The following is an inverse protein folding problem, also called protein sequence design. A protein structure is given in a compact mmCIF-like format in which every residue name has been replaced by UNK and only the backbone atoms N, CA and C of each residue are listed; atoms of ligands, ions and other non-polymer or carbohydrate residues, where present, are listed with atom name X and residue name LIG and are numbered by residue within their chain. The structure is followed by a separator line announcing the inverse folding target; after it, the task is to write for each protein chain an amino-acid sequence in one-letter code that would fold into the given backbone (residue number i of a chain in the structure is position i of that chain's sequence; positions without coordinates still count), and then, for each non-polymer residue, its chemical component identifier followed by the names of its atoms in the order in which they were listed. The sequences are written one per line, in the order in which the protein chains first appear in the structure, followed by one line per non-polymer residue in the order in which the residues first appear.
data_IF_014883718142
#
_entry.id   IF_014883718142
#
_cell.length_a   1.000
_cell.length_b   1.000
_cell.length_c   1.000
_cell.angle_alpha   90.00
_cell.angle_beta   90.00
_cell.angle_gamma   90.00
#
_symmetry.space_group_name_H-M   'P 1'
#
loop_
_entity.id
_entity.type
_entity.pdbx_description
1 polymer ?
#
# COMPACT_ATOMS: atom_id res chain seq x y z
N UNK A 1 3.76 3.65 12.97
CA UNK A 1 4.18 2.16 13.88
C UNK A 1 5.35 1.46 13.68
N UNK A 2 5.72 1.36 13.94
CA UNK A 2 7.41 0.73 14.07
C UNK A 2 6.92 -1.01 14.04
N UNK A 3 6.40 -1.47 15.32
CA UNK A 3 6.36 -2.67 15.70
C UNK A 3 4.52 -2.66 15.61
N UNK A 4 3.71 -3.18 15.05
CA UNK A 4 2.47 -2.98 14.99
C UNK A 4 2.01 -4.00 16.55
N UNK A 5 2.47 -5.09 16.58
CA UNK A 5 2.07 -6.55 17.60
C UNK A 5 2.01 -5.24 19.41
N UNK A 6 3.34 -4.73 18.96
CA UNK A 6 3.50 -4.14 20.82
C UNK A 6 3.46 -2.66 20.84
N UNK A 7 3.20 -2.15 19.72
CA UNK A 7 3.16 -0.75 19.40
C UNK A 7 1.79 0.14 19.68
N UNK A 8 0.56 -1.08 19.15
CA UNK A 8 -0.71 -0.13 18.89
C UNK A 8 -1.49 0.38 19.79
N UNK A 9 -1.38 0.11 21.44
CA UNK A 9 -1.78 0.96 22.23
C UNK A 9 -1.21 2.14 22.54
N UNK A 10 -0.06 2.47 21.84
CA UNK A 10 0.09 4.05 21.83
C UNK A 10 -0.37 5.20 20.93
N UNK A 11 -1.48 4.57 19.63
CA UNK A 11 -2.55 5.04 19.68
C UNK A 11 -3.79 6.03 20.55
N UNK A 12 -3.99 5.68 21.19
CA UNK A 12 -4.49 6.22 22.81
C UNK A 12 -4.10 7.49 23.03
N UNK A 13 -2.67 7.65 22.94
CA UNK A 13 -1.84 8.71 23.44
C UNK A 13 -2.51 9.81 22.34
N UNK A 14 -2.47 9.67 21.29
CA UNK A 14 -2.28 10.06 19.68
C UNK A 14 -3.49 10.53 19.83
N UNK A 15 -4.51 9.58 19.79
CA UNK A 15 -5.96 10.11 20.12
C UNK A 15 -6.35 11.56 19.44
N UNK A 16 -5.99 12.59 20.73
CA UNK A 16 -6.23 13.88 20.72
C UNK A 16 -5.19 14.66 19.62
N UNK A 17 -4.52 14.18 19.08
CA UNK A 17 -4.27 14.49 17.60
C UNK A 17 -5.24 14.99 16.74
N UNK A 18 -5.82 14.15 16.36
CA UNK A 18 -7.26 14.24 15.93
C UNK A 18 -8.59 15.28 15.66
N UNK A 19 -8.27 16.05 16.87
CA UNK A 19 -9.39 16.78 17.08
C UNK A 19 -8.60 18.28 16.26
N UNK A 20 -7.21 18.78 15.87
CA UNK A 20 -6.69 19.37 15.61
C UNK A 20 -5.89 19.52 13.87
N UNK A 21 -5.55 17.78 13.80
CA UNK A 21 -4.93 17.73 12.76
C UNK A 21 -5.37 16.67 11.89
N UNK A 22 -5.43 16.54 10.79
CA UNK A 22 -6.02 15.43 10.04
C UNK A 22 -4.53 14.34 10.22
N UNK A 23 -4.59 13.45 11.24
CA UNK A 23 -3.44 12.62 11.04
C UNK A 23 -3.84 10.85 10.63
N UNK A 24 -2.58 10.85 9.84
CA UNK A 24 -2.83 9.33 9.27
C UNK A 24 -1.90 8.49 9.87
N UNK A 25 -2.06 7.57 10.13
CA UNK A 25 -1.17 6.60 10.95
C UNK A 25 -0.45 4.96 9.84
N UNK A 26 1.03 5.39 10.17
CA UNK A 26 1.68 4.00 9.22
C UNK A 26 1.17 3.04 9.84
N UNK A 27 1.09 1.95 9.35
CA UNK A 27 1.23 0.66 9.80
C UNK A 27 1.81 -0.57 9.02
N UNK A 28 2.89 -0.87 9.53
CA UNK A 28 3.69 -2.17 8.31
C UNK A 28 2.64 -3.63 8.45
N UNK A 29 2.58 -4.18 7.41
CA UNK A 29 2.27 -5.41 7.48
C UNK A 29 3.21 -6.17 8.00
N UNK A 30 2.94 -6.62 9.66
CA UNK A 30 3.89 -7.12 10.65
C UNK A 30 3.04 -7.97 11.01
N UNK A 31 3.76 -8.72 12.30
CA UNK A 31 2.75 -9.86 13.24
C UNK A 31 2.21 -8.66 13.73
N UNK A 32 0.29 -9.01 14.17
CA UNK A 32 -0.19 -7.78 14.58
C UNK A 32 -0.99 -7.14 14.22
N UNK A 33 -0.44 -6.55 13.07
CA UNK A 33 -1.03 -5.50 12.23
C UNK A 33 -2.35 -5.77 12.13
N UNK A 34 -2.84 -6.67 12.02
CA UNK A 34 -4.66 -6.61 11.86
C UNK A 34 -5.51 -5.98 13.27
N UNK A 35 -4.68 -6.20 14.33
CA UNK A 35 -4.85 -5.82 16.13
C UNK A 35 -4.79 -3.84 15.98
N UNK A 36 -3.73 -3.98 15.21
CA UNK A 36 -3.51 -2.45 15.08
C UNK A 36 -4.36 -1.45 14.47
N UNK A 37 -4.91 -2.22 13.17
CA UNK A 37 -5.99 -1.11 12.00
C UNK A 37 -6.99 -1.33 12.55
N UNK A 38 -7.56 -2.31 13.38
CA UNK A 38 -9.00 -2.32 14.21
C UNK A 38 -8.70 -1.48 14.96
N UNK A 39 -7.53 -1.33 15.44
CA UNK A 39 -7.60 -0.23 16.75
C UNK A 39 -7.64 1.63 15.91
N UNK A 40 -6.12 1.48 15.02
CA UNK A 40 -6.72 2.59 14.44
C UNK A 40 -8.14 3.28 14.10
N UNK A 41 -8.49 2.62 13.38
CA UNK A 41 -9.82 2.64 12.54
C UNK A 41 -11.03 2.83 13.51
N UNK A 42 -10.90 2.40 15.06
CA UNK A 42 -11.76 2.57 15.99
C UNK A 42 -11.67 3.80 17.35
N UNK A 43 -10.04 4.25 16.55
CA UNK A 43 -9.55 5.60 17.23
C UNK A 43 -9.73 6.59 16.27
N UNK A 44 -10.63 6.57 15.13
CA UNK A 44 -10.72 7.52 13.59
C UNK A 44 -9.83 7.97 13.54
N UNK A 45 -8.32 7.42 12.97
CA UNK A 45 -6.68 7.55 12.10
C UNK A 45 -8.06 7.11 10.86
N UNK A 46 -7.09 7.88 9.83
CA UNK A 46 -6.52 7.28 8.37
C UNK A 46 -5.47 6.32 8.52
N UNK A 47 -5.61 5.68 7.97
CA UNK A 47 -4.30 4.05 8.14
C UNK A 47 -3.92 3.91 6.55
N UNK A 48 -2.61 4.06 6.53
CA UNK A 48 -1.82 4.13 5.58
C UNK A 48 -0.89 2.48 5.70
N UNK A 49 -1.27 1.81 5.16
CA UNK A 49 -1.07 0.27 5.58
C UNK A 49 0.22 0.07 4.37
N UNK A 50 1.48 -0.22 5.05
CA UNK A 50 2.94 -0.27 4.38
C UNK A 50 2.83 -1.70 4.34
N UNK A 51 3.16 -2.33 3.01
CA UNK A 51 2.49 -3.69 1.97
C UNK A 51 4.05 -4.39 1.87
N UNK A 52 4.66 -3.55 1.42
CA UNK A 52 6.09 -4.13 1.39
C UNK A 52 6.22 -5.40 0.62
N UNK A 53 6.46 -6.58 1.51
CA UNK A 53 7.01 -8.05 0.98
C UNK A 53 6.14 -8.80 2.22
N UNK A 54 4.80 -8.85 2.55
CA UNK A 54 4.55 -9.78 3.46
C UNK A 54 5.06 -11.28 3.09
N UNK A 55 5.15 -11.62 4.83
CA UNK A 55 5.57 -12.59 5.23
C UNK A 55 4.55 -13.58 4.77
N UNK A 56 4.71 -15.21 4.55
CA UNK A 56 3.74 -16.27 4.38
C UNK A 56 2.63 -16.19 5.11
N UNK A 57 2.32 -16.13 6.41
CA UNK A 57 1.86 -16.29 7.59
C UNK A 57 0.81 -14.71 7.78
N UNK A 58 0.95 -14.10 6.91
CA UNK A 58 0.40 -12.44 6.85
C UNK A 58 -0.44 -12.46 5.80
N UNK A 59 0.13 -13.06 4.20
CA UNK A 59 -1.48 -12.97 3.40
C UNK A 59 -2.83 -12.71 3.96
N UNK A 60 -2.96 -13.93 4.54
CA UNK A 60 -4.65 -14.29 5.49
C UNK A 60 -4.93 -13.52 6.04
N UNK A 61 -4.31 -13.07 6.51
CA UNK A 61 -4.60 -11.47 7.76
C UNK A 61 -4.51 -10.26 6.80
N UNK A 62 -4.23 -10.37 5.30
CA UNK A 62 -4.48 -9.13 4.60
C UNK A 62 -5.24 -9.48 3.95
N UNK A 63 -6.14 -10.61 3.57
CA UNK A 63 -7.15 -10.68 2.82
C UNK A 63 -8.50 -10.58 3.77
N UNK A 64 -8.00 -11.10 5.03
CA UNK A 64 -8.83 -10.91 6.07
C UNK A 64 -9.32 -9.13 6.29
N UNK A 65 -8.44 -8.97 6.75
CA UNK A 65 -8.49 -7.08 6.63
C UNK A 65 -8.77 -6.27 5.05
N UNK A 66 -8.68 -7.14 4.19
CA UNK A 66 -9.72 -6.40 3.20
C UNK A 66 -10.98 -6.66 2.95
N UNK A 67 -11.29 -8.10 3.39
CA UNK A 67 -12.80 -8.12 3.48
C UNK A 67 -13.14 -7.46 4.59
N UNK A 68 -12.93 -7.49 5.71
CA UNK A 68 -12.89 -6.08 6.91
C UNK A 68 -13.75 -4.74 5.91
N UNK A 69 -12.47 -4.69 5.40
CA UNK A 69 -12.33 -3.15 4.43
C UNK A 69 -13.79 -3.27 3.70
N UNK A 70 -13.85 -4.59 2.99
CA UNK A 70 -14.98 -4.00 1.84
C UNK A 70 -16.46 -4.31 2.13
N UNK A 71 -16.86 -5.12 3.39
CA UNK A 71 -18.15 -5.36 3.66
C UNK A 71 -18.73 -4.91 4.70
N UNK A 72 -17.65 -4.62 6.35
CA UNK A 72 -17.85 -4.34 7.29
C UNK A 72 -18.32 -2.37 7.81
N UNK A 73 -19.78 -2.26 7.57
CA UNK A 73 -20.52 -1.21 7.49
C UNK A 73 -19.87 0.01 8.49
N UNK A 74 -19.09 -0.53 9.65
CA UNK A 74 -18.14 0.13 10.34
C UNK A 74 -17.11 0.73 10.20
N UNK A 75 -16.41 0.07 9.14
CA UNK A 75 -15.41 0.93 8.48
C UNK A 75 -15.71 2.58 8.16
N UNK A 76 -15.79 3.48 8.60
CA UNK A 76 -16.17 4.60 8.08
C UNK A 76 -14.76 5.82 7.47
N UNK A 77 -13.69 5.11 7.52
CA UNK A 77 -12.11 5.79 7.03
C UNK A 77 -10.90 4.99 6.39
N UNK A 78 -10.73 5.80 5.34
CA UNK A 78 -9.87 5.02 4.09
C UNK A 78 -8.29 4.57 4.67
N UNK A 79 -8.80 2.73 4.07
CA UNK A 79 -7.62 2.19 4.58
C UNK A 79 -6.90 2.32 3.21
N UNK A 80 -5.98 3.30 3.38
CA UNK A 80 -5.49 3.70 1.69
C UNK A 80 -4.94 3.20 0.83
N UNK A 81 -4.18 2.29 1.06
CA UNK A 81 -4.07 1.20 -0.29
C UNK A 81 -5.08 0.23 -0.66
N UNK A 82 -5.78 -0.05 0.10
CA UNK A 82 -7.42 -0.34 -0.51
C UNK A 82 -8.16 0.27 -1.29
N UNK A 83 -8.08 1.63 -0.57
CA UNK A 83 -9.17 2.45 -0.51
C UNK A 83 -8.47 3.33 -2.56
N UNK A 84 -7.30 3.62 -2.61
CA UNK A 84 -6.64 4.07 -3.86
C UNK A 84 -6.96 3.13 -4.47
N UNK A 85 -6.74 1.66 -4.27
CA UNK A 85 -6.91 0.87 -5.42
C UNK A 85 -8.13 0.30 -5.92
N UNK A 86 -8.76 0.51 -4.97
CA UNK A 86 -10.83 0.20 -5.42
C UNK A 86 -11.27 1.56 -6.08
N UNK A 87 -10.77 2.76 -5.72
CA UNK A 87 -10.70 3.65 -6.09
C UNK A 87 -10.43 3.78 -7.94
N UNK A 88 -9.26 3.22 -8.18
CA UNK A 88 -8.65 3.55 -10.05
C UNK A 88 -9.22 2.01 -10.45
N UNK A 89 -9.28 1.05 -9.85
CA UNK A 89 -10.45 -0.04 -10.58
C UNK A 89 -11.47 0.66 -10.45
N UNK A 90 -12.30 0.97 -9.92
CA UNK A 90 -13.84 1.68 -10.20
C UNK A 90 -13.79 2.76 -11.42
N UNK A 91 -12.85 3.72 -11.37
CA UNK A 91 -12.83 4.93 -12.23
C UNK A 91 -12.09 4.55 -13.46
N UNK A 92 -11.20 2.90 -13.63
CA UNK A 92 -10.08 3.06 -14.72
C UNK A 92 -9.42 3.90 -14.78
N UNK A 93 -8.94 4.48 -13.74
CA UNK A 93 -7.49 5.36 -13.45
C UNK A 93 -6.28 4.78 -13.73
N UNK A 94 -5.00 5.46 -14.43
CA UNK A 94 -3.89 4.31 -14.10
C UNK A 94 -3.58 4.90 -13.00
N UNK A 95 -3.47 3.73 -12.11
CA UNK A 95 -1.98 3.59 -10.27
C UNK A 95 -0.90 3.08 -10.86
N UNK A 96 0.00 3.57 -10.18
CA UNK A 96 1.40 3.12 -9.80
C UNK A 96 1.36 3.01 -8.27
N UNK A 97 1.84 1.70 -7.92
CA UNK A 97 1.94 1.45 -6.41
C UNK A 97 3.16 1.71 -5.96
N UNK A 98 3.98 2.37 -6.66
CA UNK A 98 5.51 3.14 -5.87
C UNK A 98 4.59 4.33 -5.08
N UNK A 99 3.84 4.81 -6.21
CA UNK A 99 3.14 6.28 -5.89
C UNK A 99 1.83 6.05 -5.02
N UNK A 100 0.94 5.65 -4.77
CA UNK A 100 0.32 4.68 -3.81
C UNK A 100 0.45 4.64 -2.22
N UNK A 101 1.81 3.51 -2.83
CA UNK A 101 2.74 3.72 -1.39
C UNK A 101 3.50 4.79 -0.44
N UNK A 102 3.77 6.19 -1.41
CA UNK A 102 4.58 7.16 -1.41
C UNK A 102 5.89 6.96 -1.14
N UNK A 103 6.32 5.72 -1.91
CA UNK A 103 7.69 5.10 -1.84
C UNK A 103 7.82 5.22 -3.88
N UNK A 104 7.65 6.14 -4.07
CA UNK A 104 8.64 6.86 -5.66
C UNK A 104 9.45 7.80 -5.19
N UNK A 105 10.44 7.45 -5.58
CA UNK A 105 11.65 8.46 -5.51
C UNK A 105 11.63 9.93 -6.23
N UNK A 106 11.31 9.58 -7.40
CA UNK A 106 10.74 10.86 -8.67
C UNK A 106 9.93 12.22 -7.24
N UNK A 107 8.88 11.47 -6.81
CA UNK A 107 7.51 12.06 -6.17
C UNK A 107 8.29 12.41 -4.63
N UNK A 108 8.42 11.80 -3.86
CA UNK A 108 8.60 11.56 -2.30
C UNK A 108 10.17 11.09 -2.04
N UNK A 109 10.83 12.43 -1.31
CA UNK A 109 11.92 12.64 -0.63
C UNK A 109 11.87 13.12 0.84
N UNK A 110 12.58 12.54 1.48
CA UNK A 110 12.83 13.39 2.92
C UNK A 110 14.13 14.21 3.33
N UNK A 111 13.91 14.96 3.75
CA UNK A 111 15.53 15.81 4.00
C UNK A 111 15.59 15.24 5.83
N UNK A 112 16.62 15.03 5.90
CA UNK A 112 16.98 14.54 7.42
C UNK A 112 17.17 15.86 8.30
N UNK A 113 18.01 16.04 9.36
CA UNK A 113 18.67 17.11 10.19
C UNK A 113 19.61 17.86 10.27
N UNK A 114 20.52 16.66 9.30
CA UNK A 114 22.11 17.40 8.50
C UNK A 114 21.76 17.21 7.26
N UNK A 115 20.18 18.13 6.69
CA UNK A 115 20.11 18.44 5.64
C UNK A 115 20.20 17.52 4.70
N UNK A 116 20.51 16.08 4.43
CA UNK A 116 20.80 14.77 3.41
C UNK A 116 19.57 14.32 2.99
N UNK A 117 19.40 14.66 1.46
CA UNK A 117 18.26 13.39 0.89
C UNK A 117 18.26 12.21 1.56
N UNK A 118 16.96 11.80 2.01
CA UNK A 118 17.09 10.18 2.20
C UNK A 118 15.83 9.63 1.21
N UNK A 119 15.90 8.56 0.81
CA UNK A 119 14.96 7.73 -0.30
C UNK A 119 13.67 7.47 0.90
N UNK A 120 12.63 7.36 0.51
CA UNK A 120 11.13 7.16 1.09
C UNK A 120 11.11 5.58 1.02
N UNK A 121 10.33 5.32 2.60
CA UNK A 121 9.99 3.90 2.93
C UNK A 121 10.90 3.12 2.69
N UNK A 122 10.57 1.48 2.11
CA UNK A 122 11.33 0.29 2.19
C UNK A 122 12.30 0.82 1.03
N UNK A 123 12.68 1.68 0.57
CA UNK A 123 13.99 2.19 -0.24
C UNK A 123 15.11 3.03 0.42
N UNK A 124 14.82 3.74 1.91
CA UNK A 124 15.16 4.41 2.85
C UNK A 124 16.45 3.28 3.29
N UNK A 125 15.77 2.03 3.80
CA UNK A 125 17.05 0.82 4.29
C UNK A 125 17.74 0.26 3.49
N UNK A 126 17.69 0.84 2.08
CA UNK A 126 18.98 0.76 1.24
C UNK A 126 19.46 1.96 0.89
N UNK A 127 21.34 1.58 0.53
CA UNK A 127 21.93 2.64 0.80
C UNK A 127 21.48 3.37 -0.59
N UNK A 128 21.36 4.41 -0.26
CA UNK A 128 21.62 5.17 -1.40
C UNK A 128 21.91 5.53 -2.40
N UNK A 129 23.21 5.49 -2.04
CA UNK A 129 24.62 5.58 -2.96
C UNK A 129 24.54 3.95 -4.54
N UNK A 130 23.80 3.72 -3.66
CA UNK A 130 23.21 2.32 -4.53
C UNK A 130 22.50 2.26 -6.55
N UNK A 131 21.70 3.64 -5.69
CA UNK A 131 20.58 4.27 -6.42
C UNK A 131 21.43 5.72 -7.18
N UNK A 132 21.09 5.65 -8.50
CA UNK A 132 22.64 6.09 -8.75
C UNK A 132 21.36 7.75 -9.36
N UNK A 133 20.17 6.99 -9.54
CA UNK A 133 19.34 8.11 -10.53
C UNK A 133 18.02 8.32 -9.72
N UNK A 134 17.58 9.02 -8.43
CA UNK A 134 16.68 7.94 -7.83
C UNK A 134 15.06 8.77 -8.63
N UNK A 135 15.12 9.93 -9.29
CA UNK A 135 14.09 10.67 -10.02
C UNK A 135 13.53 9.30 -11.12
N UNK A 136 14.38 8.35 -12.04
CA UNK A 136 14.35 7.38 -13.10
C UNK A 136 13.84 6.26 -12.39
N UNK A 137 14.11 5.94 -10.95
CA UNK A 137 14.40 4.64 -10.41
C UNK A 137 13.25 3.48 -10.50
N UNK A 138 12.35 4.21 -10.76
CA UNK A 138 10.74 3.23 -11.28
C UNK A 138 10.67 2.83 -12.51
N UNK A 139 11.13 3.77 -13.56
CA UNK A 139 10.84 3.20 -14.40
C UNK A 139 11.88 2.10 -14.94
N UNK A 140 13.47 2.63 -14.94
CA UNK A 140 14.72 1.64 -14.73
C UNK A 140 14.13 0.19 -13.66
N UNK A 141 13.63 0.49 -13.23
CA UNK A 141 13.39 -0.76 -12.23
C UNK A 141 12.34 -1.66 -12.89
N UNK A 142 11.11 -0.90 -13.07
CA UNK A 142 9.79 -1.96 -14.19
C UNK A 142 10.58 -2.31 -15.41
N UNK A 143 11.30 -1.65 -16.75
CA UNK A 143 11.89 -1.82 -17.76
C UNK A 143 12.80 -3.48 -17.79
N UNK A 144 13.50 -3.34 -16.28
CA UNK A 144 14.75 -4.36 -15.88
C UNK A 144 13.69 -5.62 -15.87
N UNK A 145 12.92 -5.08 -14.60
CA UNK A 145 11.91 -6.55 -14.61
C UNK A 145 10.87 -7.32 -15.85
N UNK A 146 10.62 -6.63 -16.67
CA UNK A 146 10.24 -7.06 -18.07
C UNK A 146 11.35 -8.23 -18.75
N UNK A 147 12.79 -6.95 -18.59
CA UNK A 147 13.73 -7.76 -19.45
C UNK A 147 14.41 -8.87 -18.84
N UNK A 148 14.09 -9.32 -17.51
CA UNK A 148 14.55 -10.22 -16.81
C UNK A 148 13.28 -11.48 -17.66
N UNK A 149 12.63 -11.49 -17.82
CA UNK A 149 11.38 -12.85 -18.72
C UNK A 149 10.58 -13.58 -17.42
N UNK A 150 10.93 -12.97 -16.44
CA UNK A 150 10.31 -14.12 -15.01
C UNK A 150 8.60 -13.20 -15.12
N UNK A 151 8.11 -13.57 -14.37
CA UNK A 151 6.94 -13.92 -13.76
C UNK A 151 6.37 -12.30 -13.98
N UNK A 152 6.60 -11.28 -13.71
CA UNK A 152 6.38 -9.92 -14.31
C UNK A 152 6.17 -9.58 -15.85
N UNK A 153 6.62 -10.28 -16.30
CA UNK A 153 6.81 -10.03 -17.91
C UNK A 153 5.24 -10.87 -18.59
N UNK A 154 4.53 -11.18 -18.12
CA UNK A 154 3.48 -11.71 -18.27
C UNK A 154 2.05 -11.49 -16.98
N UNK A 155 2.33 -10.95 -16.07
CA UNK A 155 1.63 -10.02 -14.93
C UNK A 155 0.69 -9.50 -15.51
N UNK A 156 -0.87 -9.77 -15.56
CA UNK A 156 -1.72 -8.73 -15.52
C UNK A 156 -1.68 -7.73 -14.77
N UNK A 157 -1.54 -7.54 -13.79
CA UNK A 157 -1.53 -6.03 -12.84
C UNK A 157 -0.10 -6.01 -12.67
N UNK A 158 1.36 -6.06 -13.46
CA UNK A 158 2.55 -5.30 -13.76
C UNK A 158 2.08 -3.85 -14.08
N UNK A 159 1.38 -3.44 -15.21
CA UNK A 159 0.94 -1.92 -15.21
C UNK A 159 1.14 -0.89 -14.00
N UNK A 160 0.82 -1.63 -13.21
CA UNK A 160 0.53 -0.93 -11.76
C UNK A 160 1.09 -1.05 -10.95
N UNK A 161 1.62 -2.84 -10.77
CA UNK A 161 2.58 -3.10 -9.76
C UNK A 161 3.93 -2.80 -9.90
N UNK A 162 4.48 -2.34 -11.69
CA UNK A 162 5.82 -2.21 -11.97
C UNK A 162 6.76 -2.79 -10.62
N UNK A 163 7.00 -3.61 -10.82
CA UNK A 163 7.90 -4.83 -9.98
C UNK A 163 7.56 -4.30 -8.30
N UNK A 164 6.71 -3.66 -7.67
CA UNK A 164 6.84 -3.54 -6.29
C UNK A 164 7.05 -4.25 -5.68
N UNK A 165 6.22 -5.04 -5.59
CA UNK A 165 6.48 -6.71 -4.72
C UNK A 165 7.60 -7.17 -4.68
N UNK A 166 8.54 -7.31 -6.19
CA UNK A 166 9.94 -7.84 -6.08
C UNK A 166 10.76 -7.13 -5.70
N UNK A 167 10.65 -6.05 -5.21
CA UNK A 167 11.55 -5.23 -4.11
C UNK A 167 11.42 -5.58 -2.66
N UNK A 168 12.96 -5.90 -1.97
CA UNK A 168 14.32 -6.21 -2.28
C UNK A 168 14.20 -7.27 -2.93
N UNK A 169 13.74 -8.28 -2.53
CA UNK A 169 13.71 -10.06 -3.05
C UNK A 169 12.91 -10.33 -4.16
N UNK A 170 13.55 -10.67 -5.04
CA UNK A 170 13.21 -10.51 -6.61
C UNK A 170 12.44 -11.38 -6.68
N UNK A 171 12.73 -13.00 -6.14
CA UNK A 171 11.82 -13.77 -5.82
C UNK A 171 10.62 -14.56 -4.97
N UNK A 172 10.57 -12.89 -4.68
CA UNK A 172 9.15 -13.06 -3.96
C UNK A 172 7.70 -13.71 -4.38
N UNK A 173 7.37 -14.36 -3.54
CA UNK A 173 5.82 -15.18 -4.50
C UNK A 173 4.90 -14.22 -4.26
N UNK A 174 4.86 -13.79 -5.41
CA UNK A 174 3.02 -12.79 -5.93
C UNK A 174 1.69 -13.65 -5.96
N UNK A 175 1.99 -14.88 -5.58
CA UNK A 175 0.35 -15.50 -6.00
C UNK A 175 -0.65 -14.72 -4.96
N UNK A 176 -0.34 -14.48 -3.42
CA UNK A 176 -1.12 -14.12 -2.34
C UNK A 176 -1.31 -12.58 -3.21
N UNK A 177 -0.47 -11.82 -3.59
CA UNK A 177 -0.76 -10.54 -3.95
C UNK A 177 -1.69 -11.10 -4.74
N UNK A 178 -1.37 -11.10 -5.90
CA UNK A 178 -2.33 -11.29 -7.41
C UNK A 178 -3.75 -11.55 -7.28
N UNK A 179 -3.89 -12.42 -5.96
CA UNK A 179 -5.28 -12.71 -5.18
C UNK A 179 -6.19 -11.34 -4.67
N UNK A 180 -4.94 -10.82 -3.52
CA UNK A 180 -5.83 -9.47 -3.53
C UNK A 180 -6.14 -8.38 -3.91
N UNK A 181 -5.27 -8.76 -5.45
CA UNK A 181 -5.33 -7.10 -6.11
C UNK A 181 -7.01 -7.69 -7.49
N UNK A 182 -7.08 -9.59 -7.57
CA UNK A 182 -8.31 -9.41 -7.99
C UNK A 182 -9.52 -9.61 -7.14
N UNK A 183 -9.42 -9.68 -6.35
CA UNK A 183 -10.39 -9.44 -5.54
C UNK A 183 -10.57 -7.74 -5.12
N UNK A 184 -9.77 -6.58 -4.96
CA UNK A 184 -9.73 -5.17 -5.06
C UNK A 184 -10.59 -5.00 -6.58
N UNK A 185 -9.93 -5.72 -7.74
CA UNK A 185 -10.65 -5.45 -9.11
C UNK A 185 -11.91 -5.65 -9.03
N UNK A 186 -12.53 -6.76 -8.51
CA UNK A 186 -13.64 -7.23 -8.87
C UNK A 186 -14.84 -6.05 -8.06
N UNK A 187 -14.43 -5.84 -6.67
CA UNK A 187 -14.79 -5.12 -6.03
C UNK A 187 -15.10 -3.49 -6.89
N UNK A 188 -14.30 -3.15 -7.54
CA UNK A 188 -14.14 -2.00 -8.08
C UNK A 188 -15.22 -1.73 -9.15
N UNK A 189 -14.85 -3.35 -9.78
CA UNK A 189 -15.82 -3.09 -11.35
C UNK A 189 -17.23 -3.33 -10.85
N UNK A 190 -17.63 -4.21 -9.63
CA UNK A 190 -18.95 -3.74 -9.20
C UNK A 190 -19.61 -2.54 -8.90
N UNK A 191 -19.14 -2.21 -8.22
CA UNK A 191 -19.11 -0.43 -7.35
C UNK A 191 -18.98 -0.03 -8.71
N UNK A 192 -18.56 0.33 -9.71
CA UNK A 192 -18.73 1.35 -11.20
C UNK A 192 -19.70 0.47 -11.53
N UNK A 193 -20.22 -0.36 -11.92
CA UNK A 193 -21.70 -1.49 -12.39
C UNK A 193 -22.68 -0.61 -11.81
N UNK A 194 -22.64 -0.67 -10.15
CA UNK A 194 -24.06 -0.02 -9.09
C UNK A 194 -24.06 1.40 -9.16
N UNK A 195 -23.16 2.19 -9.14
CA UNK A 195 -22.84 3.69 -9.58
C UNK A 195 -23.62 3.91 -11.00
N UNK A 196 -23.06 3.45 -12.04
CA UNK A 196 -23.88 3.87 -13.28
C UNK A 196 -25.34 3.72 -13.33
N UNK A 197 -26.10 2.26 -12.98
CA UNK A 197 -26.89 2.07 -12.57
C UNK A 197 -27.91 2.92 -11.86
N UNK A 198 -27.12 3.63 -11.00
CA UNK A 198 -27.90 4.53 -9.98
C UNK A 198 -27.55 5.84 -10.61
N UNK A 199 -27.05 6.44 -11.48
CA UNK A 199 -27.41 7.49 -11.88
C UNK A 199 -28.09 7.47 -13.37
N UNK A 200 -28.66 6.21 -13.59
CA UNK A 200 -29.44 6.09 -14.55
C UNK A 200 -30.80 6.01 -13.91
N UNK A 201 -31.14 6.52 -12.89
CA UNK A 201 -32.16 6.58 -12.27
C UNK A 201 -32.34 7.86 -11.90
#
# INVERSE_FOLDING_TARGET
LEQPGTNFPQLYRYAKLLDNHPVRVAIPVENGFEKAVKLALSLQFAVRLQIGQPAEGLMQPLIDTLDDYLHRPTVALPLEFFHSLLLAFCREEPIDFWQVQEEDPALVRYVDDAGAEQLPGKLAVQDFAAITEPASFVEHWAAARLQDGGECSKCTFFAQCRGYFKWPKRDYDCTGIKMLLQTLRQAGEELRRDLAEAESH
#
